data_IF_096022448694
#
_entry.id   IF_096022448694
#
_cell.length_a   1.000
_cell.length_b   1.000
_cell.length_c   1.000
_cell.angle_alpha   90.00
_cell.angle_beta   90.00
_cell.angle_gamma   90.00
#
_symmetry.space_group_name_H-M   'P 1'
#
loop_
_entity.id
_entity.type
_entity.pdbx_description
1 polymer ?
#
# COMPACT_ATOMS: atom_id res chain seq x y z
N UNK A 1 -19.88 -2.40 -3.07
CA UNK A 1 -19.10 -1.51 -2.17
C UNK A 1 -17.41 -1.48 -2.37
N UNK A 2 -16.97 -0.42 -2.29
CA UNK A 2 -15.47 -0.42 -2.83
C UNK A 2 -14.80 -0.68 -1.30
N UNK A 3 -14.10 -1.48 -1.40
CA UNK A 3 -12.93 -1.86 -0.20
C UNK A 3 -11.20 -1.78 -0.45
N UNK A 4 -10.76 -1.76 -1.55
CA UNK A 4 -9.85 -1.56 -1.82
C UNK A 4 -9.68 -0.08 -2.59
N UNK A 5 -8.44 0.39 -2.76
CA UNK A 5 -7.78 1.38 -3.42
C UNK A 5 -6.05 2.26 -3.79
N UNK A 6 -5.92 2.66 -3.94
CA UNK A 6 -4.29 3.07 -3.84
C UNK A 6 -4.86 4.27 -3.95
N UNK A 7 -4.04 5.40 -3.00
CA UNK A 7 -3.85 6.50 -2.40
C UNK A 7 -4.07 7.70 -3.98
N UNK A 8 -4.66 8.42 -4.53
CA UNK A 8 -4.88 9.09 -5.26
C UNK A 8 -3.30 10.19 -4.73
N UNK A 9 -2.79 10.27 -3.99
CA UNK A 9 -2.00 11.03 -3.60
C UNK A 9 -1.11 10.69 -2.01
N UNK A 10 -0.49 10.77 -1.63
CA UNK A 10 0.35 10.68 -0.88
C UNK A 10 0.46 12.02 -0.05
N UNK A 11 0.44 12.11 1.50
CA UNK A 11 0.25 13.55 2.27
C UNK A 11 1.18 14.34 2.29
N UNK A 12 2.55 13.82 1.03
CA UNK A 12 3.43 15.20 0.89
C UNK A 12 4.59 15.23 1.53
N UNK A 13 5.00 14.38 2.54
CA UNK A 13 5.70 14.46 3.11
C UNK A 13 7.14 12.83 3.38
N UNK A 14 6.77 12.32 1.88
CA UNK A 14 7.26 11.34 1.56
C UNK A 14 6.67 9.91 2.58
N UNK A 15 7.68 9.39 2.99
CA UNK A 15 7.41 8.18 4.01
C UNK A 15 6.83 8.30 5.27
N UNK A 16 7.44 9.89 5.64
CA UNK A 16 6.40 10.05 6.87
C UNK A 16 5.07 10.48 7.06
N UNK A 17 4.61 9.23 7.22
CA UNK A 17 3.02 9.01 7.41
C UNK A 17 2.56 9.32 8.71
N UNK A 18 3.48 9.27 9.97
CA UNK A 18 2.70 9.45 11.13
C UNK A 18 2.95 7.68 11.70
N UNK A 19 3.79 7.46 11.08
CA UNK A 19 3.37 5.87 11.60
C UNK A 19 2.00 5.15 11.07
N UNK A 20 2.02 3.43 11.47
CA UNK A 20 0.80 2.88 10.92
C UNK A 20 -0.61 3.47 11.24
N UNK A 21 -0.32 4.06 12.58
CA UNK A 21 -1.55 4.79 12.99
C UNK A 21 -2.21 6.22 11.67
N UNK A 22 -1.05 7.00 11.71
CA UNK A 22 -1.22 8.11 10.93
C UNK A 22 -1.74 8.00 8.98
N UNK A 23 -0.99 6.08 8.78
CA UNK A 23 -1.42 5.96 7.48
C UNK A 23 -2.88 5.72 7.36
N UNK A 24 -3.31 4.67 8.26
CA UNK A 24 -4.40 4.40 8.56
C UNK A 24 -5.60 5.24 8.79
N UNK A 25 -5.26 6.81 9.36
CA UNK A 25 -6.25 7.68 9.26
C UNK A 25 -6.21 8.67 8.32
N UNK A 26 -5.32 7.99 7.56
CA UNK A 26 -5.18 8.77 5.82
C UNK A 26 -6.05 8.27 4.81
N UNK A 27 -6.04 6.90 4.87
CA UNK A 27 -6.94 6.03 4.26
C UNK A 27 -8.28 6.50 4.66
N UNK A 28 -8.38 6.45 5.78
CA UNK A 28 -10.00 6.31 6.00
C UNK A 28 -10.35 7.67 5.83
N UNK A 29 -9.64 9.09 5.81
CA UNK A 29 -9.98 10.33 5.34
C UNK A 29 -10.28 10.32 3.90
N UNK A 30 -9.51 9.40 2.87
CA UNK A 30 -9.99 9.51 1.34
C UNK A 30 -11.22 8.70 1.34
N UNK A 31 -10.99 7.99 2.05
CA UNK A 31 -12.08 6.57 1.74
C UNK A 31 -13.98 7.46 2.30
N UNK A 32 -13.61 8.44 3.53
CA UNK A 32 -14.58 9.32 4.03
C UNK A 32 -14.88 10.57 3.03
N UNK A 33 -13.76 11.30 2.19
CA UNK A 33 -13.92 11.82 1.63
C UNK A 33 -14.81 11.48 -0.26
N UNK A 34 -15.02 10.11 -0.72
CA UNK A 34 -15.70 9.81 -1.23
C UNK A 34 -16.89 8.48 -1.07
N UNK A 35 -17.38 8.90 0.60
CA UNK A 35 -18.26 8.38 1.17
C UNK A 35 -18.80 7.02 1.25
N UNK A 36 -16.82 5.95 1.10
CA UNK A 36 -17.26 4.82 0.56
C UNK A 36 -16.65 4.42 2.61
N UNK A 37 -17.96 3.67 2.97
CA UNK A 37 -17.93 3.01 4.44
C UNK A 37 -16.87 2.04 4.75
N UNK A 38 -17.07 2.20 5.92
CA UNK A 38 -15.99 0.75 6.28
C UNK A 38 -14.65 1.41 7.28
N UNK A 39 -13.88 0.65 7.78
CA UNK A 39 -12.80 0.92 8.80
C UNK A 39 -11.44 0.61 7.55
N UNK A 40 -11.05 1.66 7.61
CA UNK A 40 -9.89 1.60 6.57
C UNK A 40 -8.81 1.27 6.97
N UNK A 41 -7.38 0.78 6.29
CA UNK A 41 -6.24 0.32 7.00
C UNK A 41 -5.39 0.37 5.82
N UNK A 42 -4.64 1.01 5.95
CA UNK A 42 -2.69 1.43 5.39
C UNK A 42 -2.28 -0.08 4.89
N UNK A 43 -1.84 -1.10 3.62
CA UNK A 43 -1.09 -1.64 3.64
C UNK A 43 0.31 -1.39 3.86
N UNK A 44 0.97 -1.40 5.36
CA UNK A 44 1.94 -1.15 5.16
C UNK A 44 2.20 -2.48 6.45
N UNK A 45 3.69 -2.59 6.42
CA UNK A 45 4.38 -3.68 7.88
C UNK A 45 5.07 -2.81 8.51
N UNK A 46 5.61 -2.95 9.91
CA UNK A 46 5.96 -2.42 10.69
C UNK A 46 7.05 -3.40 11.50
N UNK A 47 8.16 -2.85 11.95
CA UNK A 47 9.87 -4.03 12.13
C UNK A 47 9.42 -3.49 13.31
N UNK A 48 10.01 -4.91 14.42
CA UNK A 48 9.78 -4.45 15.74
C UNK A 48 10.07 -3.66 16.61
N UNK A 49 10.04 -3.08 17.46
CA UNK A 49 11.03 -2.06 18.11
C UNK A 49 11.28 -2.70 19.49
N UNK A 50 11.47 -2.32 20.71
CA UNK A 50 11.79 -2.46 21.98
C UNK A 50 10.24 -2.27 23.00
N UNK A 51 9.48 -1.58 22.46
CA UNK A 51 8.29 -1.57 23.24
C UNK A 51 6.62 -2.19 22.31
N UNK A 52 7.07 -2.78 21.22
CA UNK A 52 5.98 -2.98 19.93
C UNK A 52 6.50 -4.50 19.22
N UNK A 53 5.99 -4.87 18.85
CA UNK A 53 6.25 -6.54 18.06
C UNK A 53 5.69 -6.13 16.86
N UNK A 54 6.28 -6.95 15.72
CA UNK A 54 6.51 -6.81 14.26
C UNK A 54 5.06 -6.70 13.97
N UNK A 55 4.83 -5.82 13.19
CA UNK A 55 3.32 -5.71 12.47
C UNK A 55 3.56 -6.51 11.06
N UNK A 56 2.68 -7.38 10.64
CA UNK A 56 2.83 -7.63 9.31
C UNK A 56 1.45 -7.25 8.26
N UNK A 57 1.77 -6.59 7.09
CA UNK A 57 0.57 -5.98 6.15
C UNK A 57 -0.28 -6.65 6.06
N UNK A 58 -0.18 -8.26 6.04
CA UNK A 58 -0.87 -8.82 5.63
C UNK A 58 -2.32 -9.14 6.67
N UNK A 59 -1.69 -9.30 7.92
CA UNK A 59 -2.77 -9.30 9.25
C UNK A 59 -3.21 -8.16 9.58
N UNK A 60 -3.74 -6.78 9.01
CA UNK A 60 -3.88 -5.94 9.33
C UNK A 60 -5.25 -5.70 8.16
N UNK A 61 -5.57 -5.98 7.09
CA UNK A 61 -6.35 -5.70 6.52
C UNK A 61 -7.68 -6.70 6.37
N UNK A 62 -7.71 -7.68 7.32
CA UNK A 62 -9.09 -7.78 7.20
C UNK A 62 -9.13 -9.48 6.39
N UNK A 63 -9.94 -9.74 5.80
CA UNK A 63 -10.22 -11.05 4.93
C UNK A 63 -10.77 -11.28 3.49
N UNK A 64 -11.21 -9.80 3.09
CA UNK A 64 -11.60 -9.95 2.31
C UNK A 64 -13.27 -10.24 1.81
N UNK A 65 -13.07 -10.75 0.33
CA UNK A 65 -12.92 -10.07 -0.60
C UNK A 65 -12.87 -8.75 -1.01
N UNK A 66 -12.04 -7.92 -1.98
CA UNK A 66 -11.79 -6.59 -1.75
C UNK A 66 -12.37 -6.15 -3.31
N UNK A 67 -12.86 -4.82 -3.80
CA UNK A 67 -13.22 -4.84 -4.53
C UNK A 67 -12.93 -3.20 -5.13
N UNK A 68 -12.52 -2.87 -6.17
CA UNK A 68 -12.17 -1.91 -6.12
C UNK A 68 -13.26 -0.17 -6.60
N UNK A 69 -13.04 0.95 -6.62
CA UNK A 69 -14.01 1.97 -7.00
C UNK A 69 -15.02 1.47 -8.40
N UNK A 70 -15.03 0.47 -8.98
CA UNK A 70 -15.46 0.05 -10.29
C UNK A 70 -16.20 -1.40 -9.67
N UNK A 71 -15.90 -1.43 -8.40
CA UNK A 71 -16.51 -2.72 -8.22
C UNK A 71 -15.99 -4.25 -8.29
N UNK A 72 -15.26 -4.24 -9.32
CA UNK A 72 -13.92 -5.05 -9.63
C UNK A 72 -13.23 -5.97 -8.77
N UNK A 73 -13.32 -7.28 -8.60
CA UNK A 73 -12.47 -7.55 -7.46
C UNK A 73 -11.26 -7.77 -7.60
N UNK A 74 -10.71 -7.40 -6.78
CA UNK A 74 -9.05 -7.21 -6.91
C UNK A 74 -8.25 -8.57 -6.30
N UNK A 75 -8.94 -8.89 -4.99
CA UNK A 75 -8.15 -10.31 -4.31
C UNK A 75 -9.48 -11.31 -3.93
N UNK A 76 -10.01 -12.19 -3.65
CA UNK A 76 -10.92 -12.50 -2.87
C UNK A 76 -10.98 -12.93 -1.21
N UNK A 77 -9.36 -12.90 -1.28
CA UNK A 77 -8.75 -13.45 0.24
C UNK A 77 -7.46 -12.80 0.33
N UNK A 78 -7.01 -12.98 1.78
CA UNK A 78 -5.33 -12.98 2.11
C UNK A 78 -4.26 -13.42 0.81
N UNK A 79 -4.68 -15.14 0.95
CA UNK A 79 -4.32 -16.19 0.42
C UNK A 79 -3.88 -15.88 -1.03
N UNK A 80 -5.03 -15.43 -1.60
CA UNK A 80 -5.09 -15.08 -2.97
C UNK A 80 -4.68 -13.49 -3.69
N UNK A 81 -5.05 -12.77 -2.31
CA UNK A 81 -3.93 -11.85 -2.65
C UNK A 81 -2.65 -11.56 -2.63
N UNK A 82 -1.11 -12.43 -1.99
CA UNK A 82 -0.31 -12.90 -2.18
C UNK A 82 -0.14 -13.97 -3.29
N UNK A 83 -0.98 -14.22 -3.80
CA UNK A 83 -0.55 -15.38 -5.16
C UNK A 83 -0.50 -14.54 -6.49
N UNK A 84 -0.34 -15.47 -7.44
CA UNK A 84 -0.05 -14.74 -8.89
C UNK A 84 -1.41 -14.37 -9.22
N UNK A 85 -2.43 -15.03 -8.43
CA UNK A 85 -3.80 -14.81 -9.59
C UNK A 85 -4.46 -13.42 -8.63
N UNK A 86 -4.22 -12.88 -7.94
CA UNK A 86 -4.64 -11.57 -7.80
C UNK A 86 -5.11 -11.19 -9.21
N UNK A 87 -6.12 -9.67 -9.23
CA UNK A 87 -5.88 -8.85 -10.32
C UNK A 87 -6.05 -7.90 -9.45
N UNK A 88 -4.56 -7.55 -9.28
CA UNK A 88 -4.07 -6.20 -9.37
C UNK A 88 -3.09 -5.68 -10.41
N UNK A 89 -3.36 -5.25 -11.06
CA UNK A 89 -3.17 -4.86 -12.49
C UNK A 89 -3.11 -3.02 -12.64
N UNK A 90 -2.67 -2.46 -13.98
CA UNK A 90 -2.76 -1.14 -14.31
C UNK A 90 -4.29 -0.39 -13.79
N UNK A 91 -5.48 -1.55 -15.08
CA UNK A 91 -6.51 -0.93 -14.84
C UNK A 91 -6.94 -1.07 -14.11
N UNK A 92 -7.00 -2.03 -12.38
CA UNK A 92 -7.79 -2.44 -11.57
C UNK A 92 -6.96 -1.63 -10.30
N UNK A 93 -6.14 -1.54 -9.96
CA UNK A 93 -5.85 -0.85 -9.38
C UNK A 93 -6.23 0.63 -9.22
N UNK A 94 -7.12 0.95 -9.04
CA UNK A 94 -7.76 2.01 -8.96
C UNK A 94 -7.59 3.18 -7.80
N UNK A 95 -7.89 4.57 -7.57
CA UNK A 95 -7.77 5.44 -6.60
C UNK A 95 -8.98 5.42 -5.61
N UNK A 96 -9.26 6.19 -4.83
CA UNK A 96 -10.30 6.41 -4.09
C UNK A 96 -12.10 6.71 -5.06
N UNK A 97 -11.33 7.33 -6.24
CA UNK A 97 -12.32 8.35 -6.89
C UNK A 97 -12.25 7.69 -8.30
N UNK A 98 -11.38 6.36 -8.13
CA UNK A 98 -11.84 5.13 -9.61
C UNK A 98 -10.68 5.65 -10.64
N UNK A 99 -9.99 6.87 -10.35
CA UNK A 99 -9.04 7.47 -11.41
C UNK A 99 -7.47 5.85 -11.92
N UNK A 100 -7.13 6.23 -12.55
CA UNK A 100 -6.15 5.31 -12.70
C UNK A 100 -4.68 5.91 -12.39
N UNK A 101 -3.43 5.52 -11.57
CA UNK A 101 -2.52 5.95 -11.27
C UNK A 101 -1.11 6.01 -12.74
N UNK A 102 -0.49 6.75 -12.67
CA UNK A 102 0.75 6.62 -13.99
C UNK A 102 1.72 5.24 -13.38
N UNK A 103 1.94 4.70 -14.13
CA UNK A 103 2.27 3.92 -14.22
C UNK A 103 3.80 3.74 -15.06
N UNK A 104 4.60 3.01 -15.20
CA UNK A 104 5.90 2.87 -15.35
C UNK A 104 6.67 4.17 -16.44
N UNK A 105 5.48 3.59 -17.68
CA UNK A 105 5.25 4.51 -19.09
C UNK A 105 4.78 5.72 -19.11
N UNK A 106 4.43 5.75 -18.34
CA UNK A 106 3.52 7.43 -17.85
C UNK A 106 4.90 8.20 -17.47
N UNK A 107 4.78 10.08 -17.28
CA UNK A 107 5.05 10.96 -16.79
C UNK A 107 4.35 11.87 -16.10
N UNK A 108 4.65 12.17 -14.93
CA UNK A 108 5.74 11.42 -13.99
C UNK A 108 5.39 9.77 -13.91
N UNK A 109 6.11 8.69 -13.62
CA UNK A 109 6.22 7.64 -13.26
C UNK A 109 6.10 7.66 -11.55
N UNK A 110 4.71 6.85 -11.18
CA UNK A 110 4.51 6.90 -10.08
C UNK A 110 3.99 5.18 -9.14
N UNK A 111 4.87 4.19 -10.12
CA UNK A 111 4.17 3.06 -9.54
C UNK A 111 5.14 2.24 -8.27
N UNK A 112 6.18 2.81 -7.79
CA UNK A 112 6.61 2.76 -7.24
C UNK A 112 5.55 2.90 -5.03
N UNK A 113 4.87 1.94 -4.69
CA UNK A 113 3.58 2.01 -3.70
C UNK A 113 4.34 1.38 -2.56
N UNK A 114 4.58 2.20 -1.42
CA UNK A 114 5.09 1.86 -0.10
C UNK A 114 4.30 0.58 0.12
N UNK A 115 5.44 -0.55 0.79
CA UNK A 115 4.62 -1.42 1.59
C UNK A 115 5.43 -1.89 2.99
N UNK A 116 7.08 -2.23 3.04
CA UNK A 116 7.65 -2.33 3.87
C UNK A 116 7.29 -3.75 3.62
N UNK A 117 7.37 -4.40 2.74
CA UNK A 117 6.78 -5.77 2.83
C UNK A 117 7.68 -6.88 2.09
N UNK A 118 7.59 -8.28 2.36
CA UNK A 118 8.19 -9.70 1.67
C UNK A 118 6.72 -9.61 0.81
N UNK A 119 7.16 -10.25 -0.08
CA UNK A 119 6.18 -11.40 -1.23
C UNK A 119 4.97 -11.98 -0.68
N UNK A 120 5.24 -12.06 0.72
CA UNK A 120 4.12 -13.08 1.09
C UNK A 120 3.05 -11.58 2.09
N UNK A 121 3.56 -10.54 2.34
CA UNK A 121 2.92 -9.52 2.92
C UNK A 121 3.52 -9.90 4.94
N UNK A 122 4.63 -10.51 4.86
CA UNK A 122 4.97 -9.82 6.02
C UNK A 122 5.84 -9.01 6.45
N UNK A 123 6.65 -7.93 7.20
CA UNK A 123 7.34 -7.27 7.34
C UNK A 123 8.86 -7.83 6.80
N UNK A 124 9.53 -7.04 5.87
CA UNK A 124 10.64 -7.42 5.63
C UNK A 124 11.19 -6.86 6.44
N UNK A 125 12.26 -8.04 6.51
CA UNK A 125 13.50 -8.07 7.24
C UNK A 125 14.96 -7.73 6.14
N UNK A 126 16.52 -7.03 6.87
CA UNK A 126 17.24 -7.03 6.15
C UNK A 126 18.35 -6.12 6.75
N UNK A 127 19.55 -6.02 6.22
CA UNK A 127 20.55 -5.50 6.67
C UNK A 127 20.10 -3.90 6.65
N UNK A 128 19.10 -3.19 7.55
CA UNK A 128 18.77 -1.72 6.91
C UNK A 128 17.73 -1.95 7.51
N UNK A 129 17.60 -0.20 7.36
CA UNK A 129 15.83 0.20 7.00
C UNK A 129 14.89 -0.31 6.18
N UNK A 130 13.96 -0.83 6.59
CA UNK A 130 12.96 -1.54 5.36
C UNK A 130 11.76 -0.39 5.30
N UNK A 131 11.47 0.18 6.28
CA UNK A 131 9.55 0.96 6.76
C UNK A 131 10.48 2.01 6.40
N UNK A 132 11.03 3.01 6.43
CA UNK A 132 11.25 4.09 6.53
C UNK A 132 10.85 4.99 8.30
N UNK A 133 11.65 4.23 8.88
CA UNK A 133 11.77 3.87 10.43
C UNK A 133 10.24 3.55 11.11
N UNK A 134 9.74 2.87 10.12
CA UNK A 134 8.19 2.29 10.87
C UNK A 134 7.39 3.70 10.13
N UNK A 135 7.30 4.70 9.04
CA UNK A 135 6.63 5.35 8.44
C UNK A 135 6.99 6.53 9.28
N UNK A 136 8.04 6.83 9.82
CA UNK A 136 8.08 8.12 10.46
C UNK A 136 9.34 9.10 9.62
N UNK A 137 10.09 8.71 8.86
CA UNK A 137 11.05 9.30 8.37
C UNK A 137 10.89 9.53 6.66
N UNK A 138 10.95 11.13 6.84
CA UNK A 138 10.70 11.53 5.35
C UNK A 138 12.82 11.97 4.76
N UNK A 139 13.54 11.57 5.32
CA UNK A 139 14.80 11.75 5.30
C UNK A 139 15.83 10.30 4.92
N UNK A 140 16.63 9.89 5.37
CA UNK A 140 17.30 8.79 5.64
C UNK A 140 16.59 7.55 5.82
N UNK A 141 17.19 6.49 4.94
CA UNK A 141 16.65 5.21 5.43
C UNK A 141 16.30 4.73 3.83
N UNK A 142 14.88 3.85 4.20
CA UNK A 142 14.20 3.01 2.98
C UNK A 142 13.41 2.42 3.07
N UNK A 143 12.35 2.42 2.38
CA UNK A 143 11.30 1.36 2.64
C UNK A 143 11.31 0.27 1.12
N UNK A 144 10.75 -1.05 1.48
CA UNK A 144 10.16 -1.82 0.63
C UNK A 144 9.26 -1.05 -0.22
N UNK A 145 8.95 -0.85 -1.45
CA UNK A 145 7.77 -0.73 -2.46
C UNK A 145 7.65 -2.02 -3.65
N UNK A 146 6.38 -1.87 -4.08
CA UNK A 146 5.65 -2.62 -4.66
C UNK A 146 5.35 -2.14 -6.06
N UNK A 147 5.75 -2.37 -7.06
CA UNK A 147 4.76 -2.16 -8.22
C UNK A 147 3.29 -2.20 -8.68
N UNK A 148 2.35 -1.44 -8.53
CA UNK A 148 1.10 -2.03 -8.78
C UNK A 148 0.67 -2.17 -10.22
N UNK A 149 1.43 -1.83 -11.42
CA UNK A 149 1.19 -2.29 -12.84
C UNK A 149 2.24 -2.97 -13.12
N UNK A 150 2.67 -3.92 -12.04
CA UNK A 150 3.35 -5.21 -12.65
C UNK A 150 4.26 -5.18 -13.54
N UNK A 151 5.04 -3.94 -13.69
CA UNK A 151 6.62 -3.67 -14.51
C UNK A 151 7.82 -3.26 -13.49
N UNK A 152 8.36 -2.99 -14.48
CA UNK A 152 9.71 -2.38 -13.72
C UNK A 152 10.87 -2.58 -13.38
N UNK A 153 11.82 -2.66 -12.92
CA UNK A 153 13.50 -3.02 -12.13
C UNK A 153 13.24 -3.80 -10.86
N UNK A 154 13.97 -3.70 -10.68
CA UNK A 154 14.31 -4.59 -9.08
C UNK A 154 14.81 -6.35 -8.77
N UNK A 155 14.82 -6.62 -7.67
CA UNK A 155 14.65 -7.87 -7.45
C UNK A 155 13.19 -8.71 -7.53
N UNK A 156 12.21 -8.17 -7.53
CA UNK A 156 11.22 -8.88 -8.14
C UNK A 156 10.03 -7.47 -9.00
N UNK A 157 10.27 -7.36 -10.53
CA UNK A 157 10.27 -6.20 -10.88
C UNK A 157 8.42 -6.72 -10.81
N UNK A 158 8.03 -7.45 -10.94
CA UNK A 158 6.33 -7.65 -11.11
C UNK A 158 5.71 -7.81 -10.45
N UNK A 159 6.15 -7.41 -8.76
CA UNK A 159 5.62 -7.92 -7.59
C UNK A 159 4.96 -6.83 -7.29
N UNK A 160 3.59 -7.05 -7.10
CA UNK A 160 2.68 -5.54 -6.50
C UNK A 160 2.90 -4.63 -5.07
N UNK A 161 3.80 -5.77 -3.99
CA UNK A 161 4.01 -5.62 -2.98
C UNK A 161 5.34 -5.50 -2.20
N UNK A 162 6.42 -6.13 -3.35
CA UNK A 162 8.09 -5.98 -3.29
C UNK A 162 8.82 -6.68 -4.16
N UNK A 163 9.27 -5.29 -4.65
CA UNK A 163 9.44 -5.28 -6.21
C UNK A 163 11.14 -4.54 -5.59
N UNK A 164 11.53 -3.50 -4.62
CA UNK A 164 12.96 -3.17 -4.50
C UNK A 164 12.52 -2.09 -3.61
N UNK A 165 13.83 -2.27 -2.71
CA UNK A 165 13.75 -0.95 -1.60
C UNK A 165 14.03 0.39 -2.68
N UNK A 166 13.37 1.75 -1.72
CA UNK A 166 13.76 2.77 -2.09
C UNK A 166 14.78 3.62 -1.88
N UNK A 167 15.16 4.72 -2.80
CA UNK A 167 16.46 5.31 -2.53
C UNK A 167 16.61 5.90 -1.35
N UNK A 168 15.82 6.30 -1.05
CA UNK A 168 15.76 7.05 0.56
C UNK A 168 13.93 7.32 0.69
N UNK A 169 13.48 8.20 2.34
CA UNK A 169 12.20 8.38 2.54
C UNK A 169 11.99 9.93 2.31
N UNK A 170 12.24 10.65 1.72
CA UNK A 170 11.96 12.05 1.37
C UNK A 170 11.04 11.65 0.28
N UNK A 171 10.33 12.82 0.22
CA UNK A 171 9.18 13.06 -0.84
C UNK A 171 9.93 13.44 -1.98
N UNK A 172 11.12 13.80 -2.42
CA UNK A 172 12.28 14.45 -3.65
C UNK A 172 12.23 12.71 -4.13
N UNK A 173 13.09 11.83 -2.96
CA UNK A 173 13.62 10.68 -2.93
C UNK A 173 12.80 9.72 -3.46
N UNK A 174 11.69 9.83 -3.39
CA UNK A 174 10.90 8.88 -3.93
C UNK A 174 9.74 8.89 -5.11
N UNK A 175 9.96 10.47 -5.54
CA UNK A 175 9.83 11.11 -6.92
C UNK A 175 10.63 10.43 -7.80
N UNK A 176 12.22 10.24 -7.36
CA UNK A 176 13.47 10.83 -8.46
C UNK A 176 13.49 9.20 -8.95
N UNK A 177 12.49 7.59 -8.12
CA UNK A 177 12.88 6.91 -8.62
C UNK A 177 11.91 6.15 -8.96
N UNK A 178 10.96 6.82 -8.97
CA UNK A 178 9.16 6.36 -9.54
C UNK A 178 8.15 5.96 -8.69
N UNK A 179 8.23 6.94 -7.70
CA UNK A 179 7.17 6.63 -6.53
C UNK A 179 6.50 8.26 -6.34
N UNK A 180 5.85 8.31 -5.29
CA UNK A 180 5.21 9.79 -4.98
C UNK A 180 4.61 9.55 -3.32
N UNK A 181 5.50 8.47 -2.81
CA UNK A 181 5.15 8.24 -1.91
C UNK A 181 3.20 7.61 -0.92
N UNK A 182 3.10 7.17 -2.41
CA UNK A 182 1.45 6.40 -2.36
C UNK A 182 1.33 4.98 -1.87
N UNK A 183 0.47 4.83 -1.17
CA UNK A 183 0.30 3.62 -0.01
C UNK A 183 -0.97 3.05 -0.20
N UNK A 184 -1.78 1.44 -0.44
CA UNK A 184 -2.51 0.94 -0.94
C UNK A 184 -3.20 0.66 0.66
N UNK A 185 -4.92 0.99 0.67
CA UNK A 185 -6.03 0.89 1.27
C UNK A 185 -6.72 0.00 0.81
N UNK A 186 -7.42 -0.54 2.54
CA UNK A 186 -8.30 -2.07 2.42
C UNK A 186 -9.00 -1.46 3.43
N UNK A 187 -10.34 -2.27 3.22
CA UNK A 187 -11.90 -2.04 4.15
C UNK A 187 -11.18 -3.19 4.82
N UNK A 188 -11.20 -2.99 6.50
CA UNK A 188 -11.53 -4.16 7.22
C UNK A 188 -13.02 -4.52 7.20
N UNK A 189 -13.48 -5.51 6.34
CA UNK A 189 -14.74 -5.89 6.86
C UNK A 189 -15.12 -6.25 7.30
N UNK A 190 -16.31 -5.17 7.57
CA UNK A 190 -17.12 -5.45 8.64
C UNK A 190 -18.14 -6.39 8.13
N UNK A 191 -18.46 -7.50 9.40
CA UNK A 191 -19.28 -8.12 8.79
C UNK A 191 -21.04 -7.46 8.63
N UNK A 192 -21.20 -7.88 7.44
CA UNK A 192 -22.23 -7.26 6.69
C UNK A 192 -23.33 -7.70 8.28
N UNK A 193 -24.04 -6.62 8.41
CA UNK A 193 -25.19 -6.70 9.46
C UNK A 193 -26.61 -7.37 9.03
N UNK A 194 -26.66 -8.76 9.75
CA UNK A 194 -27.16 -9.45 9.48
C UNK A 194 -28.63 -8.92 9.99
N UNK A 195 -29.45 -8.14 9.57
CA UNK A 195 -30.36 -7.77 10.70
C UNK A 195 -31.46 -8.98 10.49
N UNK A 196 -31.75 -9.39 12.05
CA UNK A 196 -32.64 -9.95 12.27
C UNK A 196 -33.82 -9.91 11.65
#
# INVERSE_FOLDING_TARGET
MMSFFLTSAGPGSGAALGGLEGADAYCQSLADAVEADGTWHAYLSAAATADASAVNARDRIGTGPWLNQALVEVASDVANLHSENNNLTKETVLNERGGMTNGREDTPNRHDILTGSNLDGTVAVGDGDTTCDNWTSSGEGSALVGHFDRTGGGANPNSWNSAHASRGCSQENLQGTGGDGLFYCFAIXALPNVNV
#
